data_IF_519447259077
#
_entry.id   IF_519447259077
#
_cell.length_a   1.000
_cell.length_b   1.000
_cell.length_c   1.000
_cell.angle_alpha   90.00
_cell.angle_beta   90.00
_cell.angle_gamma   90.00
#
_symmetry.space_group_name_H-M   'P 1'
#
loop_
_entity.id
_entity.type
_entity.pdbx_description
1 polymer ?
#
# COMPACT_ATOMS: atom_id res chain seq x y z
N UNK A 1 6.95 21.05 3.19
CA UNK A 1 6.20 21.00 2.11
C UNK A 1 6.83 19.74 1.31
N UNK A 2 5.92 18.82 0.67
CA UNK A 2 5.16 17.97 0.38
C UNK A 2 6.59 17.99 -0.70
N UNK A 3 7.24 16.81 -0.84
CA UNK A 3 7.92 16.23 -2.04
C UNK A 3 7.59 16.27 -2.96
N UNK A 4 7.72 16.69 -3.92
CA UNK A 4 6.76 17.01 -5.46
C UNK A 4 7.15 15.50 -6.39
N UNK A 5 6.57 14.55 -6.92
CA UNK A 5 6.81 13.62 -7.83
C UNK A 5 7.37 14.25 -9.26
N UNK A 6 8.21 13.32 -9.86
CA UNK A 6 8.27 13.67 -11.37
C UNK A 6 7.37 12.94 -12.42
N UNK A 7 7.35 13.96 -13.59
CA UNK A 7 6.12 13.36 -14.27
C UNK A 7 6.48 11.91 -14.42
N UNK A 8 7.80 11.63 -15.13
CA UNK A 8 8.54 10.25 -15.95
C UNK A 8 7.87 9.36 -14.70
N UNK A 9 8.61 9.48 -12.97
CA UNK A 9 8.15 8.57 -12.27
C UNK A 9 6.62 7.99 -12.41
N UNK A 10 6.17 9.29 -12.13
CA UNK A 10 4.49 9.03 -11.89
C UNK A 10 4.22 7.66 -12.83
N UNK A 11 4.41 8.33 -14.61
CA UNK A 11 3.94 7.45 -15.47
C UNK A 11 5.01 6.11 -15.80
N UNK A 12 5.91 5.86 -14.87
CA UNK A 12 6.38 4.77 -14.88
C UNK A 12 5.86 3.36 -13.86
N UNK A 13 5.61 4.10 -12.78
CA UNK A 13 4.85 3.27 -11.69
C UNK A 13 3.62 3.09 -11.91
N UNK A 14 2.96 4.05 -12.79
CA UNK A 14 1.18 3.63 -12.96
C UNK A 14 1.47 2.47 -14.29
N UNK A 15 2.62 2.58 -15.05
CA UNK A 15 2.50 1.75 -15.89
C UNK A 15 2.39 -0.06 -15.40
N UNK A 16 3.86 0.42 -14.53
CA UNK A 16 4.33 -0.86 -13.91
C UNK A 16 2.66 -1.50 -12.75
N UNK A 17 2.45 -0.68 -12.42
CA UNK A 17 1.21 -1.13 -11.53
C UNK A 17 -0.14 -1.65 -11.93
N UNK A 18 -0.07 -1.11 -13.52
CA UNK A 18 -1.35 -1.42 -14.29
C UNK A 18 -0.67 -2.86 -14.99
N UNK A 19 0.39 -2.81 -15.55
CA UNK A 19 0.89 -4.44 -15.58
C UNK A 19 0.50 -5.26 -14.87
N UNK A 20 1.13 -4.89 -13.80
CA UNK A 20 1.10 -5.97 -12.47
C UNK A 20 -0.49 -6.37 -12.00
N UNK A 21 -1.54 -5.87 -12.29
CA UNK A 21 -2.45 -5.62 -11.82
C UNK A 21 -2.93 -6.65 -12.53
N UNK A 22 -2.76 -6.30 -14.43
CA UNK A 22 -3.55 -7.17 -14.95
C UNK A 22 -3.24 -8.83 -15.01
N UNK A 23 -1.90 -8.93 -14.56
CA UNK A 23 -1.05 -10.03 -14.40
C UNK A 23 -1.99 -10.64 -13.48
N UNK A 24 -1.86 -10.25 -12.27
CA UNK A 24 -2.70 -10.73 -11.13
C UNK A 24 -3.85 -11.08 -11.39
N UNK A 25 -4.83 -10.52 -11.86
CA UNK A 25 -6.09 -10.47 -12.10
C UNK A 25 -6.28 -11.64 -13.50
N UNK A 26 -5.39 -12.19 -14.11
CA UNK A 26 -5.42 -13.38 -15.55
C UNK A 26 -4.50 -14.46 -14.93
N UNK A 27 -4.11 -14.39 -13.49
CA UNK A 27 -3.57 -15.39 -12.57
C UNK A 27 -2.19 -15.51 -13.47
N UNK A 28 -1.40 -14.70 -14.04
CA UNK A 28 0.21 -14.82 -14.50
C UNK A 28 0.69 -14.30 -13.09
N UNK A 29 2.29 -15.14 -13.90
CA UNK A 29 3.17 -14.63 -12.95
C UNK A 29 3.59 -12.87 -12.87
N UNK A 30 3.88 -12.44 -11.74
CA UNK A 30 4.31 -10.84 -11.86
C UNK A 30 5.79 -11.29 -11.13
N UNK A 31 6.84 -10.43 -11.48
CA UNK A 31 8.06 -10.38 -11.43
C UNK A 31 8.45 -9.51 -9.58
N UNK A 32 9.18 -9.97 -9.17
CA UNK A 32 8.99 -9.84 -7.47
C UNK A 32 9.87 -8.55 -7.35
N UNK A 33 10.17 -7.67 -7.79
CA UNK A 33 10.30 -6.08 -7.96
C UNK A 33 9.15 -5.50 -8.76
N UNK A 34 8.25 -6.20 -9.95
CA UNK A 34 7.18 -5.17 -10.17
C UNK A 34 5.96 -5.53 -9.27
N UNK A 35 5.52 -6.72 -8.35
CA UNK A 35 5.01 -6.91 -7.08
C UNK A 35 5.39 -5.45 -5.99
N UNK A 36 6.86 -5.68 -5.88
CA UNK A 36 6.80 -4.28 -4.65
C UNK A 36 6.00 -2.98 -5.12
N UNK A 37 6.68 -2.83 -6.60
CA UNK A 37 5.79 -1.45 -6.95
C UNK A 37 3.99 -1.50 -7.15
N UNK A 38 3.76 -2.48 -7.46
CA UNK A 38 2.51 -3.09 -7.42
C UNK A 38 1.80 -2.46 -6.05
N UNK A 39 2.04 -3.60 -4.72
CA UNK A 39 1.42 -3.48 -3.32
C UNK A 39 1.85 -2.19 -2.74
N UNK A 40 2.83 -1.70 -2.70
CA UNK A 40 3.19 -0.17 -2.34
C UNK A 40 2.20 0.56 -3.70
N UNK A 41 2.01 0.96 -4.46
CA UNK A 41 0.94 1.78 -4.92
C UNK A 41 -0.66 1.56 -4.87
N UNK A 42 -0.73 0.21 -4.62
CA UNK A 42 -2.02 -0.03 -4.08
C UNK A 42 -2.59 0.13 -3.13
N UNK A 43 -1.62 0.01 -1.87
CA UNK A 43 -1.64 0.78 -0.66
C UNK A 43 -2.05 2.42 -0.52
N UNK A 44 -1.08 3.13 -1.93
CA UNK A 44 -0.98 4.21 -1.69
C UNK A 44 -2.44 4.76 -2.53
N UNK A 45 -3.20 4.05 -3.79
CA UNK A 45 -4.29 4.35 -4.35
C UNK A 45 -5.30 4.27 -3.16
N UNK A 46 -5.60 3.24 -2.79
CA UNK A 46 -6.64 3.02 -1.67
C UNK A 46 -6.84 4.14 -0.41
N UNK A 47 -5.78 4.03 0.31
CA UNK A 47 -5.31 4.97 1.11
C UNK A 47 -6.31 6.32 0.47
N UNK A 48 -5.61 6.88 -0.47
CA UNK A 48 -5.45 8.49 -1.20
C UNK A 48 -7.41 8.35 -2.01
N UNK A 49 -8.24 7.16 -1.39
CA UNK A 49 -9.44 7.00 -2.05
C UNK A 49 -10.34 8.03 -1.77
N UNK A 50 -9.79 8.57 -0.77
CA UNK A 50 -10.71 8.71 0.76
C UNK A 50 -11.65 8.15 1.42
N UNK A 51 -11.15 7.00 1.38
CA UNK A 51 -11.41 6.21 2.99
C UNK A 51 -10.28 5.81 3.48
N UNK A 52 -9.08 6.55 3.12
CA UNK A 52 -7.90 6.09 4.10
C UNK A 52 -7.41 4.52 4.20
N UNK A 53 -6.80 3.87 4.93
CA UNK A 53 -6.80 2.44 5.38
C UNK A 53 -7.70 1.62 5.68
N UNK A 54 -8.40 2.42 5.75
CA UNK A 54 -10.17 1.06 5.88
C UNK A 54 -10.35 0.62 4.59
N UNK A 55 -10.30 1.66 3.71
CA UNK A 55 -10.22 0.95 1.83
C UNK A 55 -9.25 -0.48 1.90
N UNK A 56 -7.96 0.27 2.05
CA UNK A 56 -6.86 -0.47 1.73
C UNK A 56 -7.23 -1.89 2.44
N UNK A 57 -7.31 -2.46 3.51
CA UNK A 57 -7.65 -3.42 4.61
C UNK A 57 -8.59 -4.57 4.16
N UNK A 58 -9.85 -3.31 3.59
CA UNK A 58 -11.36 -4.22 3.21
C UNK A 58 -11.20 -4.93 1.65
N UNK A 59 -10.32 -4.10 0.95
CA UNK A 59 -9.99 -4.58 -0.73
C UNK A 59 -8.65 -5.41 -1.05
N UNK A 60 -7.82 -5.18 -0.42
CA UNK A 60 -6.70 -5.91 -0.61
C UNK A 60 -6.52 -7.09 0.30
N UNK A 61 -5.90 -8.25 -0.64
CA UNK A 61 -5.90 -9.92 -0.07
C UNK A 61 -4.88 -9.88 1.33
N UNK A 62 -4.96 -10.69 1.89
CA UNK A 62 -4.96 -11.19 3.24
C UNK A 62 -3.02 -10.99 2.90
N UNK A 63 -2.53 -11.91 1.54
CA UNK A 63 -1.40 -12.38 1.23
C UNK A 63 -0.50 -10.46 0.98
N UNK A 64 -1.55 -9.94 0.63
CA UNK A 64 -1.24 -8.15 0.18
C UNK A 64 -0.84 -7.70 2.08
N UNK A 65 -1.68 -7.96 2.25
CA UNK A 65 -1.82 -7.07 3.86
C UNK A 65 -0.32 -7.92 4.46
N UNK A 66 -0.27 -9.03 4.27
CA UNK A 66 0.93 -10.32 4.91
C UNK A 66 2.41 -9.76 4.68
N UNK A 67 2.45 -8.82 3.12
CA UNK A 67 4.03 -8.81 2.78
C UNK A 67 4.12 -7.39 2.13
N UNK A 68 2.94 -6.28 2.94
CA UNK A 68 3.81 -5.42 2.62
C UNK A 68 4.47 -4.54 3.37
N UNK A 69 4.73 -4.40 4.24
CA UNK A 69 5.54 -4.46 5.43
C UNK A 69 7.12 -4.72 5.02
N UNK A 70 6.82 -5.78 4.18
CA UNK A 70 8.51 -6.56 3.70
C UNK A 70 8.78 -5.25 2.67
N UNK A 71 7.76 -5.50 1.94
CA UNK A 71 7.84 -4.65 0.51
C UNK A 71 8.49 -2.50 0.48
N UNK A 72 7.56 -2.16 1.46
CA UNK A 72 8.41 -0.86 2.21
C UNK A 72 9.21 -0.49 2.92
N UNK A 73 9.61 -2.06 3.00
CA UNK A 73 11.36 -1.83 4.16
C UNK A 73 11.97 -2.14 2.82
N UNK A 74 11.79 -2.97 2.01
CA UNK A 74 12.65 -3.09 0.50
C UNK A 74 12.80 -1.88 0.02
N UNK A 75 11.93 -0.83 -0.21
CA UNK A 75 11.91 0.56 -0.91
C UNK A 75 12.41 1.46 -0.22
N UNK A 76 13.09 0.95 1.67
CA UNK A 76 13.47 2.09 1.90
C UNK A 76 12.07 3.25 2.68
N UNK A 77 11.03 3.28 2.48
CA UNK A 77 9.58 3.84 2.67
C UNK A 77 9.45 3.93 4.54
N UNK A 78 10.57 4.46 5.47
CA UNK A 78 10.21 4.02 6.67
C UNK A 78 9.38 4.59 7.70
N UNK A 79 8.46 5.53 6.62
CA UNK A 79 7.19 6.67 7.81
C UNK A 79 6.29 5.89 7.18
N UNK A 80 5.95 5.63 6.00
CA UNK A 80 5.02 4.65 5.11
C UNK A 80 4.94 3.71 6.01
N UNK A 81 6.27 2.93 6.18
CA UNK A 81 5.68 1.35 7.15
C UNK A 81 5.39 1.77 8.56
N UNK A 82 5.50 2.92 9.16
CA UNK A 82 5.27 3.06 10.63
C UNK A 82 4.42 3.32 10.34
N UNK A 83 3.75 4.26 10.00
CA UNK A 83 2.03 4.52 10.08
C UNK A 83 1.51 3.21 9.48
N UNK A 84 2.02 2.67 8.61
CA UNK A 84 1.05 1.01 8.06
C UNK A 84 0.91 0.27 9.47
N UNK A 85 2.30 0.01 9.69
CA UNK A 85 2.30 -0.60 11.24
C UNK A 85 0.93 0.06 12.43
N UNK A 86 1.29 1.26 12.76
CA UNK A 86 0.20 1.58 13.24
C UNK A 86 -1.12 1.34 12.80
N UNK A 87 -1.27 1.22 11.59
CA UNK A 87 -2.79 0.97 11.04
C UNK A 87 -2.98 -0.30 11.05
N UNK A 88 -2.09 -0.80 10.77
CA UNK A 88 -2.65 -2.54 11.38
C UNK A 88 -2.23 -2.70 12.69
N UNK A 89 -2.20 -2.30 13.95
CA UNK A 89 -2.29 -2.04 15.01
C UNK A 89 -3.89 -1.92 15.36
N UNK A 90 -4.31 -1.06 15.02
CA UNK A 90 -5.52 -0.43 14.88
C UNK A 90 -6.65 -1.26 14.33
N UNK A 91 -6.29 -1.92 13.19
CA UNK A 91 -7.03 -2.67 12.18
C UNK A 91 -7.43 -4.53 13.01
N UNK A 92 -6.53 -4.47 13.33
CA UNK A 92 -6.15 -5.84 13.86
C UNK A 92 -5.59 -5.75 14.83
N UNK A 93 -6.17 -5.35 15.87
CA UNK A 93 -5.47 -5.47 17.30
C UNK A 93 -5.02 -7.00 17.75
N UNK A 94 -5.65 -7.66 17.31
CA UNK A 94 -5.30 -9.03 17.96
C UNK A 94 -4.50 -9.79 16.97
N UNK A 95 -3.48 -9.34 15.73
CA UNK A 95 -2.88 -9.14 14.47
C UNK A 95 -3.81 -9.48 13.48
N UNK A 96 -2.57 -10.28 12.28
CA UNK A 96 -3.66 -9.89 10.92
C UNK A 96 -4.00 -11.49 11.21
N UNK A 97 -5.53 -11.71 10.46
CA UNK A 97 -6.37 -12.47 10.05
C UNK A 97 -5.34 -13.77 9.34
N UNK A 98 -5.88 -14.97 9.31
CA UNK A 98 -5.50 -15.92 8.53
C UNK A 98 -5.71 -16.23 7.34
N UNK A 99 -7.23 -15.88 7.39
CA UNK A 99 -8.33 -16.24 6.33
C UNK A 99 -8.92 -14.79 6.14
N UNK A 100 -9.43 -14.85 4.89
CA UNK A 100 -10.13 -14.01 4.44
C UNK A 100 -11.62 -13.54 4.79
N UNK A 101 -12.18 -14.72 5.41
CA UNK A 101 -13.29 -15.04 6.15
C UNK A 101 -12.59 -13.87 7.54
N UNK A 102 -11.73 -14.66 8.15
CA UNK A 102 -11.51 -14.08 9.32
C UNK A 102 -11.25 -11.87 8.74
N UNK A 103 -11.00 -12.14 8.48
CA UNK A 103 -10.40 -10.74 7.67
C UNK A 103 -11.60 -9.95 7.61
N UNK A 104 -12.76 -10.40 6.42
CA UNK A 104 -14.29 -10.11 6.35
C UNK A 104 -14.37 -9.73 7.90
N UNK A 105 -14.68 -10.34 8.80
CA UNK A 105 -15.33 -10.21 9.83
C UNK A 105 -14.91 -8.95 11.31
N UNK A 106 -12.95 -8.94 10.81
CA UNK A 106 -12.22 -8.16 11.43
C UNK A 106 -12.48 -6.56 10.81
N UNK A 107 -12.59 -6.57 9.79
CA UNK A 107 -12.74 -5.39 8.66
C UNK A 107 -14.42 -4.14 9.47
N UNK A 108 -15.37 -5.18 10.45
CA UNK A 108 -16.22 -4.21 10.69
C UNK A 108 -15.61 -3.61 12.26
N UNK A 109 -15.08 -2.46 11.69
CA UNK A 109 -14.34 -1.32 12.79
C UNK A 109 -15.13 -0.38 13.86
N UNK A 110 -14.91 -0.30 14.62
CA UNK A 110 -16.00 0.70 15.58
C UNK A 110 -15.58 1.95 15.12
N UNK A 111 -16.49 2.98 15.56
CA UNK A 111 -16.23 4.02 14.82
C UNK A 111 -14.70 5.35 15.66
N UNK A 112 -14.29 4.98 16.97
CA UNK A 112 -13.21 4.55 17.57
C UNK A 112 -11.91 4.41 16.41
N UNK A 113 -12.20 3.38 15.82
CA UNK A 113 -10.96 2.60 14.81
C UNK A 113 -11.23 3.02 13.87
N UNK A 114 -12.10 3.24 13.34
CA UNK A 114 -12.17 4.34 12.02
C UNK A 114 -12.08 6.01 12.15
N UNK A 115 -11.83 6.41 13.61
CA UNK A 115 -11.73 8.06 13.78
C UNK A 115 -9.64 7.65 13.40
N UNK A 116 -9.67 7.08 13.85
CA UNK A 116 -7.92 6.37 14.52
C UNK A 116 -7.10 6.15 13.03
N UNK A 117 -8.13 5.19 11.72
CA UNK A 117 -7.15 4.94 10.96
C UNK A 117 -7.57 6.28 9.84
N UNK A 118 -8.49 6.91 10.04
CA UNK A 118 -8.74 8.15 9.26
C UNK A 118 -7.74 9.56 9.45
N UNK A 119 -7.21 9.54 11.06
CA UNK A 119 -6.47 10.41 11.56
C UNK A 119 -4.79 10.08 11.09
N UNK A 120 -4.23 9.23 10.23
CA UNK A 120 -3.01 8.55 10.15
C UNK A 120 -3.02 9.12 8.52
N UNK A 121 -3.97 9.58 7.81
CA UNK A 121 -3.99 9.77 6.46
C UNK A 121 -3.03 11.27 6.13
N UNK A 122 -3.40 12.26 6.44
CA UNK A 122 -2.73 13.41 6.45
C UNK A 122 -1.23 12.77 6.27
N UNK A 123 -0.61 12.49 7.34
CA UNK A 123 0.92 12.18 7.46
C UNK A 123 1.23 11.55 6.48
N UNK A 124 0.26 10.41 5.61
CA UNK A 124 0.40 9.48 4.75
C UNK A 124 0.49 10.45 3.21
N UNK A 125 -0.44 11.56 2.97
CA UNK A 125 -0.62 12.24 2.06
C UNK A 125 0.57 13.17 1.78
N UNK A 126 1.37 13.69 2.76
CA UNK A 126 2.78 14.27 2.90
C UNK A 126 4.02 13.38 2.63
N UNK A 127 3.53 12.17 1.94
CA UNK A 127 4.36 11.56 1.43
C UNK A 127 4.37 11.13 0.24
N UNK A 128 3.00 11.26 -0.45
CA UNK A 128 3.08 11.03 -1.78
C UNK A 128 3.72 11.20 -3.08
N UNK A 129 4.36 12.22 -2.56
CA UNK A 129 5.36 12.33 -3.99
C UNK A 129 6.62 11.74 -3.80
N UNK A 130 6.91 11.65 -2.47
CA UNK A 130 8.36 10.84 -1.99
C UNK A 130 8.04 9.46 -2.30
N UNK A 131 7.02 9.11 -2.33
CA UNK A 131 6.53 7.38 -2.49
C UNK A 131 6.89 7.47 -3.80
N UNK A 132 6.33 8.06 -4.51
CA UNK A 132 6.44 7.93 -6.34
C UNK A 132 7.91 8.11 -6.67
N UNK A 133 8.80 8.93 -6.14
CA UNK A 133 9.93 8.67 -6.83
C UNK A 133 10.92 8.35 -6.42
N UNK A 134 10.49 6.87 -5.26
CA UNK A 134 11.09 5.90 -4.65
C UNK A 134 10.91 5.17 -5.53
N UNK A 135 9.66 4.56 -6.26
CA UNK A 135 8.89 3.65 -6.56
C UNK A 135 9.41 4.06 -8.26
N UNK A 136 9.62 5.15 -8.90
CA UNK A 136 10.01 5.20 -9.61
C UNK A 136 11.36 4.82 -10.18
N UNK A 137 12.32 5.51 -9.07
CA UNK A 137 13.70 4.94 -9.07
C UNK A 137 13.83 3.28 -9.12
N UNK A 138 13.11 2.95 -7.75
CA UNK A 138 13.16 1.15 -8.02
C UNK A 138 12.64 0.77 -8.96
N UNK A 139 11.85 0.79 -9.90
CA UNK A 139 11.47 0.47 -10.62
C UNK A 139 12.72 0.29 -12.22
N UNK A 140 13.09 1.91 -12.00
CA UNK A 140 14.36 1.80 -12.93
C UNK A 140 15.39 0.68 -12.83
N UNK A 141 16.06 0.83 -11.41
CA UNK A 141 16.86 0.02 -10.90
C UNK A 141 16.92 -1.64 -11.06
N UNK A 142 15.32 -1.73 -11.01
CA UNK A 142 15.47 -3.38 -11.43
C UNK A 142 14.80 -3.85 -12.97
N UNK A 143 14.74 -2.43 -13.72
CA UNK A 143 14.51 -3.11 -15.23
C UNK A 143 13.27 -2.94 -15.39
N UNK A 144 12.32 -2.49 -14.79
CA UNK A 144 10.95 -2.50 -15.39
C UNK A 144 10.20 -1.60 -16.34
#
# INVERSE_FOLDING_TARGET
MPEISTLENEQLVARVYKEAMSALDSGKHVSAPALVVHDVEHLMQEVNSGVSFEGYFRWSSLDEIGRIREHLRAVGLSRILELTERAIQVAFPEGIPTTEEEKRNATEWTSEQEESLASLFDDLEEQNGHVMNVLGEYARTNGL
#
